data_IF_933244781111
#
_entry.id   IF_933244781111
#
_cell.length_a   1.000
_cell.length_b   1.000
_cell.length_c   1.000
_cell.angle_alpha   90.00
_cell.angle_beta   90.00
_cell.angle_gamma   90.00
#
_symmetry.space_group_name_H-M   'P 1'
#
loop_
_entity.id
_entity.type
_entity.pdbx_description
1 polymer ?
#
# COMPACT_ATOMS: atom_id res chain seq x y z
N UNK A 1 -22.33 -51.51 -32.27
CA UNK A 1 -21.25 -52.85 -32.68
C UNK A 1 -20.61 -53.05 -31.53
N UNK A 2 -20.87 -53.99 -30.69
CA UNK A 2 -20.69 -55.63 -30.98
C UNK A 2 -19.45 -56.14 -30.57
N UNK A 3 -18.54 -56.64 -30.20
CA UNK A 3 -19.08 -58.11 -29.30
C UNK A 3 -17.81 -58.53 -28.71
N UNK A 4 -18.01 -58.93 -27.51
CA UNK A 4 -17.57 -60.20 -27.14
C UNK A 4 -15.96 -61.28 -27.10
N UNK A 5 -16.10 -61.99 -26.09
CA UNK A 5 -16.60 -62.57 -25.11
C UNK A 5 -15.31 -64.37 -25.08
N UNK A 6 -15.36 -64.79 -24.06
CA UNK A 6 -14.89 -66.23 -24.47
C UNK A 6 -13.86 -66.47 -23.86
N UNK A 7 -13.21 -67.32 -23.34
CA UNK A 7 -14.01 -68.05 -22.27
C UNK A 7 -13.02 -69.29 -21.92
N UNK A 8 -12.94 -70.27 -20.34
CA UNK A 8 -13.03 -71.37 -20.42
C UNK A 8 -11.99 -72.15 -20.89
N UNK A 9 -11.41 -73.33 -20.31
CA UNK A 9 -11.63 -74.64 -18.61
C UNK A 9 -10.93 -75.07 -18.72
N UNK A 10 -10.62 -75.58 -17.24
CA UNK A 10 -11.34 -77.11 -16.89
C UNK A 10 -10.39 -78.15 -17.08
N UNK A 11 -9.94 -78.89 -15.59
CA UNK A 11 -9.79 -80.59 -15.45
C UNK A 11 -8.75 -80.26 -14.49
N UNK A 12 -8.53 -80.70 -13.58
CA UNK A 12 -8.96 -81.69 -12.80
C UNK A 12 -7.97 -83.31 -12.70
N UNK A 13 -8.06 -83.61 -11.49
CA UNK A 13 -8.26 -84.59 -10.84
C UNK A 13 -6.93 -85.79 -9.97
N UNK A 14 -7.09 -86.08 -8.78
CA UNK A 14 -7.19 -87.53 -8.69
C UNK A 14 -5.64 -88.06 -7.90
N UNK A 15 -5.87 -88.21 -6.95
CA UNK A 15 -6.63 -88.92 -5.74
C UNK A 15 -5.52 -89.84 -5.18
N UNK A 16 -5.38 -90.34 -4.41
CA UNK A 16 -5.55 -91.59 -3.35
C UNK A 16 -4.65 -91.89 -1.96
N UNK A 17 -5.10 -92.36 -0.64
CA UNK A 17 -5.18 -92.41 0.45
C UNK A 17 -3.94 -93.60 0.42
N UNK A 18 -2.99 -93.42 1.86
CA UNK A 18 -3.01 -94.19 2.64
C UNK A 18 -2.34 -93.95 4.14
N UNK A 19 -3.58 -94.32 4.89
CA UNK A 19 -2.83 -94.45 6.44
C UNK A 19 -2.24 -95.52 7.19
N UNK A 20 -2.41 -95.58 8.13
CA UNK A 20 -1.00 -95.02 8.93
C UNK A 20 -0.49 -96.34 9.62
N UNK A 21 0.96 -95.82 11.04
CA UNK A 21 1.36 -96.46 11.34
C UNK A 21 1.85 -95.89 12.57
N UNK A 22 1.37 -96.04 13.62
CA UNK A 22 2.09 -96.19 14.86
C UNK A 22 3.72 -96.66 14.69
N UNK A 23 4.35 -96.21 16.15
CA UNK A 23 4.89 -96.78 17.42
C UNK A 23 6.05 -95.59 18.01
N UNK A 24 5.62 -95.53 18.86
CA UNK A 24 6.52 -95.66 20.18
C UNK A 24 7.47 -94.64 20.54
N UNK A 25 7.12 -94.17 21.97
CA UNK A 25 7.79 -93.68 23.01
C UNK A 25 9.13 -93.96 23.19
N UNK A 26 10.27 -92.98 23.18
CA UNK A 26 11.54 -92.91 23.53
C UNK A 26 12.00 -91.42 24.41
N UNK A 27 11.85 -91.34 25.33
CA UNK A 27 12.38 -89.99 26.64
C UNK A 27 13.43 -89.88 26.62
N UNK A 28 14.01 -88.38 26.18
CA UNK A 28 15.06 -88.10 26.41
C UNK A 28 15.28 -86.92 26.77
N UNK A 29 15.38 -86.14 28.24
CA UNK A 29 15.66 -85.29 28.32
C UNK A 29 16.31 -83.77 28.02
N UNK A 30 15.67 -82.98 27.23
CA UNK A 30 17.09 -81.71 26.90
C UNK A 30 16.35 -80.72 27.50
N UNK A 31 16.97 -79.92 28.32
CA UNK A 31 16.42 -78.26 28.97
C UNK A 31 16.14 -77.73 28.16
N UNK A 32 15.20 -76.97 27.56
CA UNK A 32 14.25 -76.20 27.03
C UNK A 32 15.32 -74.75 27.10
N UNK A 33 15.85 -74.02 26.02
CA UNK A 33 16.00 -72.62 25.89
C UNK A 33 15.45 -72.08 25.67
N UNK A 34 14.99 -70.91 26.64
CA UNK A 34 13.66 -70.35 26.16
C UNK A 34 14.09 -69.36 25.25
N UNK A 35 13.29 -69.29 23.75
CA UNK A 35 13.95 -68.28 22.54
C UNK A 35 14.13 -66.84 23.71
N UNK A 36 15.04 -66.21 22.78
CA UNK A 36 15.30 -64.83 23.32
C UNK A 36 14.18 -63.80 22.42
N UNK A 37 13.73 -63.12 23.59
CA UNK A 37 12.61 -62.32 23.44
C UNK A 37 13.45 -61.05 22.77
N UNK A 38 13.01 -61.23 21.12
CA UNK A 38 13.62 -60.35 20.38
C UNK A 38 13.45 -58.50 20.52
N UNK A 39 14.22 -57.64 21.09
CA UNK A 39 14.05 -56.62 21.94
C UNK A 39 13.00 -55.75 20.04
N UNK A 40 11.68 -55.12 20.93
CA UNK A 40 10.89 -54.51 19.62
C UNK A 40 12.14 -53.28 19.70
N UNK A 41 11.86 -52.85 18.59
CA UNK A 41 12.82 -51.62 17.74
C UNK A 41 12.12 -50.24 18.77
N UNK A 42 12.96 -49.94 19.29
CA UNK A 42 12.60 -48.83 20.23
C UNK A 42 12.60 -47.81 18.77
N UNK A 43 10.91 -47.35 18.54
CA UNK A 43 10.15 -46.36 18.01
C UNK A 43 11.17 -45.22 17.71
N UNK A 44 11.84 -44.74 17.13
CA UNK A 44 12.52 -43.22 16.63
C UNK A 44 10.98 -42.33 16.86
N UNK A 45 10.89 -42.09 17.79
CA UNK A 45 9.77 -40.82 18.32
C UNK A 45 9.97 -39.80 18.86
N UNK A 46 11.76 -39.72 19.24
CA UNK A 46 12.38 -38.22 19.18
C UNK A 46 12.86 -37.83 18.26
N UNK A 47 13.35 -38.42 16.61
CA UNK A 47 13.88 -37.94 15.76
C UNK A 47 12.87 -36.78 14.75
N UNK A 48 11.62 -37.83 14.55
CA UNK A 48 10.57 -36.69 14.23
C UNK A 48 10.62 -35.86 14.52
N UNK A 49 10.42 -35.59 16.15
CA UNK A 49 10.07 -34.52 17.19
C UNK A 49 11.35 -33.14 16.91
N UNK A 50 12.47 -33.99 16.90
CA UNK A 50 14.14 -33.12 16.38
C UNK A 50 14.08 -32.35 15.45
N UNK A 51 13.42 -33.55 14.30
CA UNK A 51 13.47 -32.96 13.02
C UNK A 51 12.39 -32.05 12.70
N UNK A 52 11.27 -31.81 13.67
CA UNK A 52 10.28 -30.93 13.10
C UNK A 52 10.82 -29.02 13.97
N UNK A 53 11.08 -29.71 15.24
CA UNK A 53 11.80 -28.30 16.13
C UNK A 53 12.91 -28.34 15.16
N UNK A 54 13.95 -28.63 14.38
CA UNK A 54 14.97 -27.84 13.82
C UNK A 54 14.18 -26.92 12.35
N UNK A 55 13.11 -27.17 11.54
CA UNK A 55 12.44 -27.22 11.03
C UNK A 55 12.04 -25.50 11.18
N UNK A 56 11.35 -25.71 12.42
CA UNK A 56 10.93 -24.92 13.04
C UNK A 56 12.04 -23.33 13.44
N UNK A 57 13.07 -24.10 14.49
CA UNK A 57 13.94 -22.95 14.60
C UNK A 57 14.52 -22.40 13.05
N UNK A 58 15.19 -23.30 12.43
CA UNK A 58 15.07 -22.87 10.81
C UNK A 58 14.10 -21.60 10.12
N UNK A 59 12.60 -21.97 10.32
CA UNK A 59 12.02 -21.08 9.46
C UNK A 59 12.15 -19.77 10.64
N UNK A 60 12.11 -19.68 11.56
CA UNK A 60 11.78 -18.51 12.95
C UNK A 60 13.44 -17.96 12.49
N UNK A 61 14.30 -18.60 12.66
CA UNK A 61 15.70 -18.02 11.87
C UNK A 61 15.91 -17.00 10.98
N UNK A 62 14.90 -17.42 9.89
CA UNK A 62 15.02 -16.97 8.49
C UNK A 62 14.01 -15.98 8.78
N UNK A 63 12.72 -16.19 9.52
CA UNK A 63 11.69 -14.40 9.98
C UNK A 63 12.78 -13.08 10.94
N UNK A 64 13.57 -14.16 11.72
CA UNK A 64 14.28 -13.21 12.62
C UNK A 64 15.17 -12.35 11.26
N UNK A 65 16.22 -12.98 10.70
CA UNK A 65 16.71 -12.71 9.82
C UNK A 65 16.09 -11.58 9.36
N UNK A 66 15.01 -11.97 8.54
CA UNK A 66 14.39 -11.02 7.84
C UNK A 66 13.62 -9.67 8.10
N UNK A 67 12.95 -9.65 9.70
CA UNK A 67 13.40 -8.58 10.23
C UNK A 67 14.34 -7.76 10.43
N UNK A 68 15.75 -8.65 10.96
CA UNK A 68 16.73 -7.85 11.32
C UNK A 68 17.00 -6.69 10.00
N UNK A 69 16.74 -7.53 8.88
CA UNK A 69 17.10 -6.81 7.59
C UNK A 69 15.94 -5.60 7.21
N UNK A 70 14.88 -5.91 7.30
CA UNK A 70 13.73 -4.98 6.97
C UNK A 70 14.03 -3.93 7.96
N UNK A 71 14.38 -3.94 9.42
CA UNK A 71 14.70 -2.91 10.27
C UNK A 71 15.80 -2.37 10.04
N UNK A 72 16.66 -2.52 9.45
CA UNK A 72 17.90 -2.04 8.81
C UNK A 72 17.95 -1.12 7.94
N UNK A 73 16.98 -1.27 7.32
CA UNK A 73 16.95 -1.11 5.62
C UNK A 73 15.72 0.79 6.10
N UNK A 74 14.74 0.58 6.89
CA UNK A 74 13.93 1.52 7.69
C UNK A 74 14.72 2.42 8.64
N UNK A 75 15.68 1.83 8.87
CA UNK A 75 16.49 2.76 9.87
C UNK A 75 17.65 3.51 9.26
N UNK A 76 17.47 3.77 8.22
CA UNK A 76 18.19 5.11 6.88
C UNK A 76 17.28 5.69 6.54
N UNK A 77 16.20 6.12 6.70
CA UNK A 77 15.18 6.93 6.12
C UNK A 77 15.40 8.41 6.85
N UNK A 78 15.78 9.27 5.81
CA UNK A 78 15.58 10.70 6.34
C UNK A 78 14.70 10.72 7.49
N UNK A 79 14.81 10.85 8.85
CA UNK A 79 13.39 11.50 9.33
C UNK A 79 13.69 12.52 9.99
N UNK A 80 13.05 13.47 9.92
CA UNK A 80 12.39 15.20 10.69
C UNK A 80 11.21 14.62 11.40
N UNK A 81 11.20 14.95 12.98
CA UNK A 81 10.04 14.76 13.56
C UNK A 81 9.55 16.31 13.77
N UNK A 82 8.14 15.69 13.85
CA UNK A 82 7.17 16.96 14.44
C UNK A 82 7.22 17.34 15.52
N UNK A 83 7.28 18.43 16.34
CA UNK A 83 6.92 19.00 17.06
C UNK A 83 5.41 18.84 17.17
N UNK A 84 5.08 18.07 18.18
CA UNK A 84 3.89 17.32 18.14
C UNK A 84 2.84 17.93 19.18
N UNK A 85 3.80 19.08 20.21
CA UNK A 85 2.83 20.22 20.81
C UNK A 85 2.62 21.44 19.85
N UNK A 86 3.31 21.40 18.68
CA UNK A 86 2.61 22.25 18.14
C UNK A 86 2.17 22.11 16.20
N UNK A 87 1.27 21.03 16.26
CA UNK A 87 1.30 20.39 15.28
C UNK A 87 -0.47 21.10 15.03
N UNK A 88 -1.21 21.81 15.53
CA UNK A 88 -2.74 22.30 15.37
C UNK A 88 -3.15 21.06 16.31
N UNK A 89 -2.79 20.36 16.79
CA UNK A 89 -4.08 19.47 17.49
C UNK A 89 -4.75 20.32 18.77
N UNK A 90 -6.20 19.87 18.84
CA UNK A 90 -6.02 20.67 20.37
C UNK A 90 -6.34 19.45 21.19
N UNK A 91 -5.15 19.49 22.37
CA UNK A 91 -5.27 18.25 23.53
C UNK A 91 -6.00 17.98 24.08
N UNK A 92 -7.16 19.67 24.49
CA UNK A 92 -8.35 19.31 25.43
C UNK A 92 -9.70 18.46 24.40
N UNK A 93 -9.68 18.48 23.32
CA UNK A 93 -10.66 17.64 22.89
C UNK A 93 -10.35 16.30 22.93
N UNK A 94 -11.52 15.67 23.17
CA UNK A 94 -11.35 13.85 22.80
C UNK A 94 -11.22 14.13 21.46
N UNK A 95 -10.30 12.95 21.21
CA UNK A 95 -9.80 12.71 19.90
C UNK A 95 -10.97 11.84 18.99
N UNK A 96 -10.99 13.00 17.77
CA UNK A 96 -12.14 12.25 17.31
C UNK A 96 -11.46 11.62 16.31
N UNK A 97 -10.85 11.03 16.09
CA UNK A 97 -10.04 10.23 14.82
C UNK A 97 -9.09 8.91 15.75
N UNK A 98 -9.61 8.71 16.98
CA UNK A 98 -8.44 7.68 17.46
C UNK A 98 -9.04 6.17 16.98
N UNK A 99 -9.51 5.43 16.45
CA UNK A 99 -9.77 4.51 15.45
C UNK A 99 -9.23 4.58 14.42
N UNK A 100 -8.72 5.69 13.68
CA UNK A 100 -7.81 5.74 12.26
C UNK A 100 -6.68 6.53 12.65
N UNK A 101 -5.84 6.35 11.69
CA UNK A 101 -4.54 7.50 11.80
C UNK A 101 -4.15 8.20 10.63
N UNK A 102 -4.35 9.03 10.67
CA UNK A 102 -3.96 10.64 9.43
C UNK A 102 -2.64 10.87 9.36
N UNK A 103 -2.00 10.33 7.92
CA UNK A 103 -0.83 10.91 7.38
C UNK A 103 -1.20 11.55 6.38
N UNK A 104 -0.11 13.18 6.61
CA UNK A 104 0.02 14.01 4.94
C UNK A 104 1.24 13.24 4.18
N UNK A 105 0.61 13.39 2.87
CA UNK A 105 1.34 13.14 1.61
C UNK A 105 1.40 14.15 1.38
N UNK A 106 2.95 14.91 0.97
CA UNK A 106 3.26 15.92 0.49
C UNK A 106 3.93 15.98 -0.85
N UNK A 107 3.75 16.03 -2.05
CA UNK A 107 4.50 15.88 -3.22
C UNK A 107 4.93 17.46 -3.35
N UNK A 108 6.76 17.35 -3.28
CA UNK A 108 7.22 18.47 -3.26
C UNK A 108 7.74 19.14 -4.61
N UNK A 109 7.68 19.89 -5.14
CA UNK A 109 7.97 20.51 -6.94
C UNK A 109 9.80 21.28 -5.84
N UNK A 110 10.64 20.42 -5.78
CA UNK A 110 11.78 21.31 -5.49
C UNK A 110 12.40 20.97 -7.02
N UNK A 111 13.24 21.67 -7.62
CA UNK A 111 14.29 21.48 -8.56
C UNK A 111 16.17 21.34 -8.05
N UNK A 112 15.90 21.99 -7.54
CA UNK A 112 17.61 21.37 -6.24
C UNK A 112 17.41 20.62 -4.82
N UNK A 113 18.31 20.23 -4.31
CA UNK A 113 18.37 19.81 -3.35
C UNK A 113 18.23 20.65 -2.10
N UNK A 114 18.47 21.83 -2.68
CA UNK A 114 18.31 22.94 -1.32
C UNK A 114 17.37 24.36 -1.88
N UNK A 115 16.41 24.06 -2.71
CA UNK A 115 15.18 24.35 -2.57
C UNK A 115 14.12 23.98 -1.56
N UNK A 116 13.59 24.86 -1.19
CA UNK A 116 12.61 24.70 -0.30
C UNK A 116 11.09 23.82 -0.62
N UNK A 117 11.25 24.62 -2.19
CA UNK A 117 9.95 24.13 -2.60
C UNK A 117 8.44 24.21 -2.41
N UNK A 118 7.64 23.91 -2.72
CA UNK A 118 6.02 23.61 -2.37
C UNK A 118 5.33 22.53 -2.59
N UNK A 119 4.47 22.68 -1.58
CA UNK A 119 3.66 20.95 -1.44
C UNK A 119 2.89 20.73 -2.70
N UNK A 120 3.09 20.67 -4.02
CA UNK A 120 2.00 20.65 -5.04
C UNK A 120 0.90 19.62 -5.23
N UNK A 121 1.07 18.64 -4.48
CA UNK A 121 0.23 17.64 -4.22
C UNK A 121 0.09 17.23 -2.24
N UNK A 122 -0.78 17.42 -2.45
CA UNK A 122 -1.73 17.72 -0.87
C UNK A 122 -2.57 16.13 -0.64
N UNK A 123 -2.32 15.29 -0.37
CA UNK A 123 -3.19 14.20 0.03
C UNK A 123 -3.13 13.78 1.38
N UNK A 124 -4.20 13.50 1.93
CA UNK A 124 -4.15 13.11 3.69
C UNK A 124 -4.73 11.47 3.51
N UNK A 125 -3.34 10.22 3.98
CA UNK A 125 -4.31 9.40 3.99
C UNK A 125 -4.23 8.69 5.03
N UNK A 126 -5.41 8.27 5.12
CA UNK A 126 -6.22 7.66 6.34
C UNK A 126 -6.23 6.21 6.14
N UNK A 127 -5.42 5.84 7.49
CA UNK A 127 -5.55 4.30 7.74
C UNK A 127 -6.74 4.02 9.06
N UNK A 128 -7.43 3.01 8.06
CA UNK A 128 -8.62 2.70 8.94
C UNK A 128 -8.54 1.08 8.72
N UNK A 129 -7.62 0.45 9.77
CA UNK A 129 -7.49 -1.27 9.94
C UNK A 129 -8.68 -1.80 10.63
N UNK A 130 -9.50 -0.95 11.21
CA UNK A 130 -10.95 -1.66 11.81
C UNK A 130 -12.24 -1.71 10.53
N UNK A 131 -11.95 -1.08 9.70
CA UNK A 131 -12.84 -1.41 8.20
C UNK A 131 -11.62 -2.09 7.15
N UNK A 132 -10.95 -2.01 7.27
CA UNK A 132 -9.40 -2.66 6.67
C UNK A 132 -9.62 -1.54 5.32
N UNK A 133 -9.63 -0.34 5.55
CA UNK A 133 -9.20 0.60 4.14
C UNK A 133 -8.81 1.69 4.15
N UNK A 134 -7.97 2.24 2.93
CA UNK A 134 -7.01 3.56 2.94
C UNK A 134 -7.43 4.15 2.09
N UNK A 135 -8.00 5.49 2.71
CA UNK A 135 -8.45 6.36 2.43
C UNK A 135 -7.96 7.72 1.56
N UNK A 136 -7.78 8.12 0.66
CA UNK A 136 -7.24 9.37 0.12
C UNK A 136 -8.16 10.53 -0.19
N UNK A 137 -7.79 11.32 0.38
CA UNK A 137 -8.20 12.83 0.63
C UNK A 137 -7.26 13.79 -0.01
N UNK A 138 -7.65 13.84 -1.10
CA UNK A 138 -6.69 14.95 -1.84
C UNK A 138 -7.06 16.58 -1.54
N UNK A 139 -6.54 17.70 -1.15
CA UNK A 139 -6.57 18.93 -1.07
C UNK A 139 -6.28 19.78 -2.03
N UNK A 140 -7.04 20.59 -3.03
CA UNK A 140 -6.72 21.89 -3.62
C UNK A 140 -5.47 22.99 -2.98
N UNK A 141 -4.24 22.58 -3.37
CA UNK A 141 -3.35 23.68 -3.32
C UNK A 141 -3.43 24.64 -3.06
N UNK A 142 -4.36 25.29 -3.59
CA UNK A 142 -4.31 26.85 -4.15
C UNK A 142 -5.31 27.50 -2.84
N UNK A 143 -5.76 26.44 -2.29
CA UNK A 143 -7.15 26.44 -1.18
C UNK A 143 -6.38 28.41 -0.51
N UNK A 144 -7.34 29.15 -0.20
CA UNK A 144 -7.38 30.18 1.06
C UNK A 144 -7.78 29.93 2.12
N UNK A 145 -6.63 29.57 2.91
CA UNK A 145 -6.27 29.53 4.23
C UNK A 145 -5.84 30.04 5.26
N UNK A 146 -6.03 29.97 6.45
CA UNK A 146 -5.01 30.31 7.53
C UNK A 146 -3.72 29.94 8.18
N UNK A 147 -2.40 30.89 8.10
CA UNK A 147 -1.35 29.76 8.29
C UNK A 147 -0.86 30.36 9.64
N UNK A 148 -0.28 29.99 10.17
CA UNK A 148 -0.02 30.48 11.74
C UNK A 148 1.45 31.37 11.09
N UNK A 149 1.31 31.97 12.02
CA UNK A 149 2.65 33.30 12.08
C UNK A 149 2.60 33.88 10.34
N UNK A 150 1.44 33.67 9.57
CA UNK A 150 1.72 34.13 8.52
C UNK A 150 0.11 35.19 8.29
N UNK A 151 0.23 35.89 7.35
CA UNK A 151 -1.55 36.24 6.63
C UNK A 151 -2.43 34.74 5.89
N UNK A 152 -3.32 35.20 5.90
CA UNK A 152 -4.13 34.09 4.95
C UNK A 152 -3.60 34.22 3.63
N UNK A 153 -3.20 32.79 2.98
CA UNK A 153 -2.28 32.54 1.99
C UNK A 153 -2.91 31.03 1.04
N UNK A 154 -2.16 30.99 0.45
CA UNK A 154 -2.09 29.25 -0.57
C UNK A 154 -1.81 28.59 0.28
N UNK A 155 -2.87 27.35 0.78
CA UNK A 155 -2.40 26.00 1.58
C UNK A 155 -0.59 25.80 1.21
N UNK A 156 -0.48 25.00 -0.12
CA UNK A 156 1.09 24.52 -0.29
C UNK A 156 2.34 25.94 0.14
N UNK A 157 1.90 27.02 0.37
CA UNK A 157 2.78 27.85 0.68
C UNK A 157 3.21 27.66 2.28
N UNK A 158 1.99 26.88 2.72
CA UNK A 158 2.53 26.41 4.26
C UNK A 158 3.98 25.74 4.34
N UNK A 159 4.38 25.06 3.21
CA UNK A 159 5.63 23.71 3.11
C UNK A 159 6.38 25.03 3.04
N UNK A 160 6.30 25.99 2.01
CA UNK A 160 7.58 26.67 1.82
C UNK A 160 8.11 27.84 3.05
N UNK A 161 7.00 28.62 3.90
CA UNK A 161 7.21 28.73 4.99
C UNK A 161 7.82 28.41 5.95
N UNK A 162 7.43 26.80 6.59
CA UNK A 162 7.64 25.97 7.56
C UNK A 162 7.64 24.49 7.61
N UNK A 163 8.01 24.22 6.35
CA UNK A 163 8.19 22.91 5.92
C UNK A 163 6.69 21.64 6.65
N UNK A 164 7.05 21.09 6.59
CA UNK A 164 6.07 19.67 7.28
C UNK A 164 5.60 20.00 8.30
N UNK A 165 5.84 20.77 9.20
CA UNK A 165 5.40 21.15 10.26
C UNK A 165 4.48 22.01 10.06
N UNK A 166 4.72 23.42 9.80
CA UNK A 166 3.81 24.45 9.58
C UNK A 166 2.73 23.58 8.91
N UNK A 167 3.07 22.86 7.35
CA UNK A 167 1.90 21.83 6.38
C UNK A 167 1.14 21.08 7.18
N UNK A 168 1.36 20.46 8.12
CA UNK A 168 0.61 19.65 9.12
C UNK A 168 -0.54 20.44 10.10
N UNK A 169 0.19 21.79 10.44
CA UNK A 169 -0.04 22.48 11.47
C UNK A 169 -1.33 22.94 10.71
N UNK A 170 -1.04 23.47 9.72
CA UNK A 170 -2.17 24.07 9.00
C UNK A 170 -3.38 23.80 8.24
N UNK A 171 -2.99 21.98 7.98
CA UNK A 171 -4.04 21.02 7.40
C UNK A 171 -5.06 20.55 9.03
N UNK A 172 -4.36 20.57 10.13
CA UNK A 172 -5.15 20.42 11.50
C UNK A 172 -6.07 21.49 11.45
N UNK A 173 -5.67 22.79 12.20
CA UNK A 173 -6.17 23.79 12.12
C UNK A 173 -7.46 24.34 10.96
N UNK A 174 -7.16 24.35 9.80
CA UNK A 174 -8.44 24.60 8.87
C UNK A 174 -9.15 23.70 7.96
N UNK A 175 -8.90 22.44 8.91
CA UNK A 175 -9.57 21.20 8.58
C UNK A 175 -10.14 19.78 9.24
N UNK A 176 -9.52 20.54 11.09
CA UNK A 176 -9.94 19.39 12.01
C UNK A 176 -9.48 18.50 12.15
N UNK A 177 -8.05 18.37 11.38
CA UNK A 177 -7.58 16.61 11.29
C UNK A 177 -6.83 16.61 12.20
N UNK A 178 -6.46 14.89 12.64
CA UNK A 178 -5.42 14.80 13.68
C UNK A 178 -4.51 14.48 13.15
N UNK A 179 -3.68 15.32 12.17
CA UNK A 179 -2.79 14.59 11.22
C UNK A 179 -1.07 14.68 12.09
N UNK A 180 -1.26 13.42 12.49
CA UNK A 180 0.10 13.10 13.40
C UNK A 180 1.38 13.03 13.03
N UNK A 181 1.71 12.58 11.47
CA UNK A 181 2.85 12.09 10.63
C UNK A 181 2.40 13.05 9.17
N UNK A 182 3.49 12.64 8.74
CA UNK A 182 3.88 12.86 7.32
C UNK A 182 4.86 11.92 6.52
N UNK A 183 4.86 12.32 4.87
CA UNK A 183 5.57 12.04 4.07
C UNK A 183 5.81 12.70 3.05
N UNK A 184 6.89 13.02 2.76
CA UNK A 184 7.47 14.01 1.57
C UNK A 184 8.43 13.37 0.85
N UNK A 185 7.54 13.37 -0.77
CA UNK A 185 8.90 13.17 -1.84
C UNK A 185 8.71 14.00 -3.08
N UNK A 186 9.87 14.69 -3.22
CA UNK A 186 10.18 15.25 -4.78
C UNK A 186 9.72 14.47 -5.82
N UNK A 187 9.42 15.18 -6.97
CA UNK A 187 8.82 14.61 -8.30
C UNK A 187 10.08 13.57 -8.85
N UNK A 188 11.28 14.22 -8.94
CA UNK A 188 13.05 13.05 -9.47
C UNK A 188 12.34 11.92 -8.27
N UNK A 189 12.66 11.72 -6.96
CA UNK A 189 11.85 11.08 -6.21
C UNK A 189 10.87 9.67 -6.31
N UNK A 190 9.77 10.16 -6.96
CA UNK A 190 9.01 10.01 -7.35
C UNK A 190 9.33 8.79 -9.06
N UNK A 191 9.80 9.73 -10.06
CA UNK A 191 10.29 9.29 -10.68
C UNK A 191 11.32 8.04 -10.40
N UNK A 192 11.88 7.99 -10.15
CA UNK A 192 13.12 7.16 -10.05
C UNK A 192 12.44 5.89 -8.87
N UNK A 193 10.91 6.14 -8.18
CA UNK A 193 10.58 4.97 -7.57
C UNK A 193 9.50 4.38 -8.61
N UNK A 194 8.66 5.04 -9.27
CA UNK A 194 7.88 4.52 -10.22
C UNK A 194 8.95 3.48 -11.41
N UNK A 195 9.77 4.19 -11.61
CA UNK A 195 11.47 3.19 -12.69
C UNK A 195 11.52 1.61 -12.08
N UNK A 196 11.69 2.01 -10.66
CA UNK A 196 12.65 0.92 -10.31
C UNK A 196 11.12 0.14 -10.08
N UNK A 197 10.05 0.19 -9.95
CA UNK A 197 8.78 -0.38 -9.79
C UNK A 197 8.47 -1.48 -11.39
N UNK A 198 9.24 -1.11 -12.75
CA UNK A 198 8.96 -0.96 -14.17
C UNK A 198 8.18 -0.22 -15.09
N UNK A 199 7.44 0.63 -14.31
CA UNK A 199 6.60 1.99 -14.23
C UNK A 199 5.49 1.63 -14.06
N UNK A 200 3.71 2.11 -14.20
CA UNK A 200 2.64 2.07 -13.65
C UNK A 200 1.62 2.03 -14.82
N UNK A 201 0.77 1.31 -14.75
CA UNK A 201 -0.87 1.35 -15.52
C UNK A 201 -1.27 2.40 -15.47
N UNK A 202 -1.54 3.89 -16.19
CA UNK A 202 -2.74 4.33 -16.34
C UNK A 202 -3.45 4.79 -17.49
N UNK A 203 -4.78 4.44 -17.68
CA UNK A 203 -5.59 4.82 -18.75
C UNK A 203 -5.81 6.55 -18.77
N UNK A 204 -4.90 6.55 -19.97
CA UNK A 204 -4.70 8.44 -20.42
C UNK A 204 -6.04 8.41 -21.46
N UNK A 205 -6.49 9.26 -21.39
CA UNK A 205 -7.62 9.61 -22.33
C UNK A 205 -6.94 11.06 -23.60
N UNK A 206 -7.53 10.95 -24.39
CA UNK A 206 -6.65 11.44 -25.99
C UNK A 206 -6.55 13.10 -25.48
N UNK A 207 -7.67 13.60 -24.62
CA UNK A 207 -6.72 15.09 -24.28
C UNK A 207 -6.10 14.94 -23.20
N UNK A 208 -5.78 14.33 -22.28
CA UNK A 208 -4.48 14.08 -21.48
C UNK A 208 -2.92 13.84 -22.48
N UNK A 209 -3.23 12.85 -23.66
CA UNK A 209 -2.05 12.72 -24.57
C UNK A 209 -1.88 14.30 -25.25
N UNK A 210 -2.76 14.42 -25.67
CA UNK A 210 -2.55 15.70 -26.20
C UNK A 210 -1.82 16.85 -25.37
N UNK A 211 -2.50 16.92 -24.34
CA UNK A 211 -1.17 17.85 -23.20
C UNK A 211 -0.13 17.15 -22.69
N UNK A 212 0.07 16.34 -22.53
CA UNK A 212 1.70 15.27 -22.17
C UNK A 212 2.54 15.62 -23.43
N UNK A 213 2.18 15.17 -24.76
CA UNK A 213 2.73 15.40 -25.47
C UNK A 213 3.31 16.48 -26.17
N UNK A 214 2.26 17.73 -26.55
CA UNK A 214 2.92 19.01 -27.05
C UNK A 214 2.87 19.76 -26.12
N UNK A 215 2.64 19.96 -24.32
CA UNK A 215 3.08 21.01 -23.92
C UNK A 215 4.13 20.72 -22.61
N UNK A 216 3.50 19.36 -21.88
CA UNK A 216 4.14 18.61 -20.48
C UNK A 216 5.77 17.84 -20.90
N UNK A 217 5.66 17.51 -22.23
CA UNK A 217 7.15 16.02 -21.95
C UNK A 217 7.87 17.13 -22.94
N UNK A 218 7.87 17.86 -23.73
CA UNK A 218 9.18 18.50 -24.13
C UNK A 218 9.94 19.36 -22.75
N UNK A 219 9.02 20.15 -21.92
CA UNK A 219 9.60 21.07 -20.78
C UNK A 219 10.40 19.83 -19.82
N UNK A 220 9.67 18.40 -19.62
CA UNK A 220 10.74 17.71 -18.39
C UNK A 220 11.52 16.70 -19.45
N UNK A 221 11.42 16.94 -21.12
CA UNK A 221 12.61 16.68 -21.72
C UNK A 221 13.65 17.56 -21.57
N UNK A 222 13.64 19.29 -21.76
CA UNK A 222 14.40 20.23 -21.63
C UNK A 222 15.16 19.92 -20.08
N UNK A 223 14.60 19.47 -19.67
CA UNK A 223 15.53 19.31 -17.79
C UNK A 223 16.15 17.66 -17.98
N UNK A 224 16.11 17.27 -18.75
CA UNK A 224 16.61 15.82 -18.80
C UNK A 224 15.81 14.65 -18.48
N UNK A 225 14.56 14.51 -18.77
CA UNK A 225 13.85 13.58 -18.11
C UNK A 225 13.51 12.70 -19.55
N UNK A 226 13.30 11.57 -18.94
CA UNK A 226 12.73 10.77 -20.46
C UNK A 226 10.92 10.15 -20.58
N UNK A 227 10.98 11.33 -20.94
CA UNK A 227 9.69 11.45 -21.26
C UNK A 227 9.29 11.34 -22.62
N UNK A 228 8.87 9.71 -23.62
CA UNK A 228 9.06 9.32 -24.93
C UNK A 228 7.16 9.93 -24.84
N UNK A 229 7.30 10.39 -26.30
CA UNK A 229 5.34 10.28 -26.38
C UNK A 229 4.78 9.26 -26.47
N UNK A 230 3.55 9.38 -25.95
CA UNK A 230 2.29 8.53 -25.91
C UNK A 230 1.55 8.54 -27.29
N UNK A 231 1.44 6.95 -27.56
CA UNK A 231 0.81 7.19 -29.15
C UNK A 231 -0.23 7.26 -29.38
N UNK A 232 -1.05 6.55 -28.10
CA UNK A 232 -2.42 6.09 -28.45
C UNK A 232 -2.85 6.70 -26.57
N UNK A 233 -4.70 7.06 -27.14
CA UNK A 233 -5.02 6.95 -25.41
C UNK A 233 -5.48 5.71 -24.90
N UNK A 234 -5.95 5.46 -23.93
CA UNK A 234 -5.79 4.24 -23.17
C UNK A 234 -4.94 3.78 -22.09
N UNK A 235 -5.34 2.67 -22.04
CA UNK A 235 -4.96 1.90 -20.82
C UNK A 235 -2.97 1.61 -21.03
N UNK A 236 -1.83 2.45 -20.50
CA UNK A 236 -0.82 1.61 -20.70
C UNK A 236 0.01 2.04 -20.03
N UNK A 237 1.38 1.31 -19.94
CA UNK A 237 2.41 1.49 -19.09
C UNK A 237 3.37 3.02 -19.34
N UNK A 238 3.07 3.62 -18.13
CA UNK A 238 3.94 4.75 -18.25
C UNK A 238 4.95 4.81 -17.45
N UNK A 239 6.81 5.10 -17.70
CA UNK A 239 7.84 5.39 -16.95
C UNK A 239 7.28 6.11 -15.65
N UNK A 240 8.13 6.52 -14.78
CA UNK A 240 8.16 7.20 -13.77
C UNK A 240 8.21 8.79 -14.56
N UNK A 241 8.95 9.22 -15.37
CA UNK A 241 8.56 10.53 -15.70
C UNK A 241 7.26 10.85 -16.97
N UNK A 242 6.50 9.75 -17.08
CA UNK A 242 5.26 9.92 -17.86
C UNK A 242 4.49 9.85 -16.58
N UNK A 243 4.31 9.20 -15.68
CA UNK A 243 3.36 9.32 -14.56
C UNK A 243 3.44 10.26 -13.95
N UNK A 244 5.08 11.67 -13.67
CA UNK A 244 4.59 12.14 -12.88
C UNK A 244 4.31 13.48 -13.67
N UNK A 245 4.46 13.25 -14.79
CA UNK A 245 3.77 14.42 -15.52
C UNK A 245 2.51 14.26 -15.95
N UNK A 246 2.04 12.95 -15.80
CA UNK A 246 0.13 12.67 -16.10
C UNK A 246 -0.38 13.26 -14.94
N UNK A 247 0.59 13.12 -13.23
CA UNK A 247 0.09 14.18 -12.18
C UNK A 247 -0.23 15.33 -12.18
N UNK A 248 0.85 16.24 -13.61
CA UNK A 248 1.05 17.71 -12.88
C UNK A 248 -0.25 18.08 -13.99
N UNK A 249 -0.50 17.43 -14.98
CA UNK A 249 -1.51 17.86 -16.25
C UNK A 249 -2.86 18.55 -15.13
N UNK A 250 -2.87 19.97 -15.72
CA UNK A 250 -4.01 21.19 -15.11
C UNK A 250 -4.83 22.27 -15.93
N UNK A 251 -3.85 22.08 -17.25
CA UNK A 251 -4.43 23.24 -18.19
C UNK A 251 -5.93 22.70 -19.34
N UNK A 252 -6.38 21.53 -18.96
CA UNK A 252 -6.94 21.38 -19.74
C UNK A 252 -8.65 21.25 -18.85
N UNK A 253 -8.42 20.76 -17.76
CA UNK A 253 -9.46 21.10 -16.28
C UNK A 253 -9.27 21.80 -15.33
N UNK A 254 -9.60 21.28 -14.29
CA UNK A 254 -9.14 21.57 -12.97
C UNK A 254 -8.44 21.56 -12.00
N UNK A 255 -7.67 21.63 -10.90
CA UNK A 255 -6.94 21.41 -10.13
C UNK A 255 -7.39 20.37 -9.08
N UNK A 256 -8.63 20.08 -9.00
CA UNK A 256 -9.78 18.69 -8.41
C UNK A 256 -9.12 17.53 -9.32
N UNK A 257 -9.26 18.05 -10.55
CA UNK A 257 -8.77 16.78 -11.60
C UNK A 257 -7.32 16.42 -11.31
N UNK A 258 -6.22 17.27 -11.65
CA UNK A 258 -4.94 17.10 -10.96
C UNK A 258 -5.21 16.62 -9.65
N UNK A 259 -5.88 16.86 -8.51
CA UNK A 259 -5.14 15.77 -7.22
C UNK A 259 -6.16 14.73 -7.65
N UNK A 260 -6.93 14.31 -8.53
CA UNK A 260 -7.51 12.87 -9.01
C UNK A 260 -6.51 11.96 -9.53
N UNK A 261 -5.61 12.79 -10.52
CA UNK A 261 -4.67 12.22 -11.27
C UNK A 261 -3.40 12.03 -10.60
N UNK A 262 -3.52 12.49 -9.87
CA UNK A 262 -2.41 12.52 -8.35
C UNK A 262 -2.72 10.99 -7.43
N UNK A 263 -4.14 10.76 -7.28
CA UNK A 263 -4.18 9.65 -6.58
C UNK A 263 -4.08 8.24 -7.50
N UNK A 264 -4.63 8.42 -8.65
CA UNK A 264 -4.31 7.32 -9.82
C UNK A 264 -2.71 6.77 -9.89
N UNK A 265 -2.13 7.57 -9.66
CA UNK A 265 -0.72 7.16 -9.76
C UNK A 265 0.11 6.52 -8.71
N UNK A 266 -0.71 7.69 -7.24
CA UNK A 266 -0.26 6.71 -5.61
C UNK A 266 -1.01 4.97 -5.84
N UNK A 267 -2.44 5.07 -6.26
CA UNK A 267 -3.37 3.90 -6.28
C UNK A 267 -2.14 2.53 -7.19
N UNK A 268 -2.16 3.20 -8.36
CA UNK A 268 -1.06 2.27 -9.31
C UNK A 268 0.01 1.82 -9.00
N UNK A 269 1.01 2.85 -8.32
CA UNK A 269 1.92 2.60 -7.37
C UNK A 269 1.86 1.26 -6.27
N UNK A 270 0.74 1.63 -5.48
CA UNK A 270 0.39 0.49 -4.45
C UNK A 270 0.47 -0.86 -5.29
N UNK A 271 -0.66 -1.01 -6.28
CA UNK A 271 -0.75 -2.20 -7.02
C UNK A 271 0.16 -2.75 -7.14
N UNK A 272 1.15 -1.73 -8.24
CA UNK A 272 2.28 -2.61 -8.79
C UNK A 272 3.11 -3.29 -7.70
N UNK A 273 3.03 -2.54 -6.60
CA UNK A 273 3.77 -2.80 -5.55
C UNK A 273 3.81 -4.14 -4.65
N UNK A 274 2.22 -4.01 -4.67
CA UNK A 274 1.54 -5.25 -4.26
C UNK A 274 2.00 -6.61 -4.84
N UNK A 275 2.22 -6.56 -6.34
CA UNK A 275 1.76 -7.75 -7.08
C UNK A 275 3.79 -8.12 -7.50
N UNK A 276 4.55 -7.31 -6.88
CA UNK A 276 6.30 -7.60 -7.11
C UNK A 276 6.42 -8.92 -6.06
N UNK A 277 5.93 -9.21 -5.16
CA UNK A 277 5.79 -10.77 -4.24
C UNK A 277 6.66 -10.01 -3.08
N UNK A 278 6.76 -11.15 -2.30
CA UNK A 278 7.19 -11.00 -0.64
C UNK A 278 9.04 -10.47 -1.55
N UNK A 279 9.66 -11.45 -1.86
CA UNK A 279 10.68 -11.58 -2.22
C UNK A 279 11.45 -10.16 -2.92
N UNK A 280 10.91 -8.99 -3.52
CA UNK A 280 11.34 -7.57 -4.04
C UNK A 280 10.74 -6.95 -3.10
N UNK A 281 9.78 -6.73 -2.29
CA UNK A 281 9.11 -6.01 -1.31
C UNK A 281 10.26 -5.18 -0.42
N UNK A 282 11.39 -5.66 0.32
CA UNK A 282 12.06 -5.16 0.76
C UNK A 282 13.32 -4.13 -0.30
N UNK A 283 13.91 -4.69 -1.29
CA UNK A 283 14.18 -3.96 -2.30
C UNK A 283 13.65 -2.41 -2.61
N UNK A 284 12.38 -2.98 -2.53
CA UNK A 284 11.55 -1.59 -3.19
C UNK A 284 11.24 -0.63 -1.74
N UNK A 285 11.02 -1.33 -0.98
CA UNK A 285 11.05 -0.74 0.00
C UNK A 285 11.82 0.39 0.70
N UNK A 286 13.30 -0.15 0.30
CA UNK A 286 14.59 0.69 0.22
C UNK A 286 14.37 1.77 -0.13
N UNK A 287 14.49 1.28 -1.72
CA UNK A 287 14.25 2.77 -2.86
C UNK A 287 13.64 3.72 -2.70
N UNK A 288 12.13 3.52 -2.25
CA UNK A 288 11.48 4.66 -1.47
C UNK A 288 11.31 5.19 -0.65
N UNK A 289 11.81 4.80 0.65
CA UNK A 289 12.47 5.50 1.44
C UNK A 289 13.61 6.36 1.61
N UNK A 290 14.52 5.67 0.61
CA UNK A 290 15.39 6.40 0.25
C UNK A 290 15.35 8.01 -0.41
N UNK A 291 13.87 8.32 -0.83
CA UNK A 291 13.13 9.02 -1.98
C UNK A 291 12.34 9.81 -0.42
N UNK A 292 12.18 9.72 0.48
CA UNK A 292 11.35 10.47 1.17
C UNK A 292 11.73 10.92 2.40
N UNK A 293 11.00 11.65 2.82
CA UNK A 293 11.72 12.03 4.67
C UNK A 293 10.28 12.07 5.13
N UNK A 294 10.07 11.66 6.66
CA UNK A 294 8.97 11.36 7.28
C UNK A 294 9.16 11.74 9.00
N UNK A 295 8.22 11.84 9.78
CA UNK A 295 8.12 11.73 11.18
C UNK A 295 7.51 10.41 11.51
N UNK A 296 7.45 9.41 10.50
CA UNK A 296 7.25 7.71 11.04
C UNK A 296 8.16 7.79 11.68
N UNK A 297 7.91 6.95 12.71
CA UNK A 297 9.04 5.64 13.11
C UNK A 297 8.93 4.37 12.57
N UNK A 298 10.43 3.92 12.89
CA UNK A 298 10.49 2.63 12.28
C UNK A 298 9.03 1.61 12.24
N UNK A 299 9.06 1.27 13.67
CA UNK A 299 7.66 0.29 13.83
C UNK A 299 6.38 0.58 13.50
N UNK A 300 6.52 2.04 13.31
CA UNK A 300 5.53 2.26 12.68
C UNK A 300 5.30 2.22 10.80
N UNK A 301 5.96 2.15 10.24
CA UNK A 301 6.23 1.72 9.04
C UNK A 301 6.28 0.50 8.81
N UNK A 302 6.87 -0.39 9.39
CA UNK A 302 6.99 -1.60 9.44
C UNK A 302 5.39 -2.27 9.48
N UNK A 303 5.07 -1.68 11.05
CA UNK A 303 3.48 -2.46 11.19
C UNK A 303 2.43 -1.64 9.86
N UNK A 304 2.43 -0.60 9.51
CA UNK A 304 1.51 0.21 8.25
C UNK A 304 1.89 -0.79 7.09
N UNK A 305 3.39 -0.75 6.86
CA UNK A 305 3.77 -1.59 5.59
C UNK A 305 3.37 -3.28 5.49
N UNK A 306 2.94 -3.54 6.82
CA UNK A 306 3.41 -5.39 7.31
C UNK A 306 1.49 -5.67 7.03
N UNK A 307 0.19 -4.41 7.60
CA UNK A 307 -0.50 -4.44 7.71
C UNK A 307 -1.30 -4.29 6.12
N UNK A 308 -0.86 -3.50 5.21
CA UNK A 308 -0.96 -3.13 4.04
C UNK A 308 -1.09 -4.26 3.08
N UNK A 309 0.26 -5.09 2.98
CA UNK A 309 0.34 -6.61 2.73
C UNK A 309 -0.45 -7.33 3.25
N UNK A 310 -1.15 -7.55 3.92
CA UNK A 310 -1.44 -8.82 4.39
C UNK A 310 -3.12 -8.73 4.37
N UNK A 311 -3.47 -7.40 4.99
CA UNK A 311 -4.80 -7.21 4.68
C UNK A 311 -5.27 -6.89 3.03
N UNK A 312 -4.47 -5.89 2.22
CA UNK A 312 -4.64 -5.33 1.56
C UNK A 312 -6.02 -4.89 1.09
N UNK A 313 -6.24 -3.85 1.69
CA UNK A 313 -7.52 -3.08 2.52
C UNK A 313 -7.73 -2.30 0.79
N UNK A 314 -8.88 -1.94 0.72
CA UNK A 314 -9.83 -1.25 -0.17
C UNK A 314 -9.25 0.00 -0.14
N UNK A 315 -9.67 0.63 -1.50
CA UNK A 315 -9.12 2.29 -1.53
C UNK A 315 -10.33 3.08 -1.69
N UNK A 316 -10.36 4.04 -1.04
CA UNK A 316 -11.93 4.89 -1.15
C UNK A 316 -11.13 6.09 -1.25
N UNK A 317 -11.72 7.78 -1.99
CA UNK A 317 -10.92 8.37 -2.29
C UNK A 317 -12.08 9.71 -2.41
N UNK A 318 -11.96 10.88 -2.02
CA UNK A 318 -12.27 12.24 -1.80
C UNK A 318 -11.73 13.55 -2.40
N UNK A 319 -11.90 14.48 -3.06
CA UNK A 319 -11.86 15.78 -3.39
C UNK A 319 -12.20 16.93 -2.42
N UNK A 320 -11.13 17.85 -1.90
CA UNK A 320 -11.73 18.90 -1.82
C UNK A 320 -11.21 19.96 -2.66
N UNK A 321 -12.02 20.88 -3.19
CA UNK A 321 -13.34 20.91 -3.59
C UNK A 321 -13.74 20.26 -4.32
N UNK A 322 -15.24 20.11 -3.92
CA UNK A 322 -15.97 18.94 -4.94
C UNK A 322 -17.50 19.72 -5.52
N UNK A 323 -18.27 18.54 -5.77
CA UNK A 323 -19.64 19.44 -6.49
C UNK A 323 -20.66 19.35 -5.05
N UNK A 324 -20.18 18.67 -3.79
CA UNK A 324 -20.88 19.07 -2.36
C UNK A 324 -20.50 20.38 -2.00
N UNK A 325 -19.21 21.01 -2.63
CA UNK A 325 -18.56 21.96 -1.36
C UNK A 325 -18.24 22.64 -3.03
N UNK A 326 -19.27 23.62 -3.07
CA UNK A 326 -18.74 24.83 -4.45
C UNK A 326 -18.01 24.97 -3.96
N UNK A 327 -17.26 25.43 -4.91
CA UNK A 327 -15.44 26.49 -4.92
C UNK A 327 -15.53 27.70 -5.88
N UNK A 328 -15.09 29.04 -5.83
CA UNK A 328 -14.95 30.24 -6.69
C UNK A 328 -13.32 30.71 -6.80
N UNK A 329 -12.80 30.79 -8.06
CA UNK A 329 -11.60 30.95 -7.89
C UNK A 329 -11.71 32.58 -7.79
N UNK A 330 -11.17 33.16 -6.54
CA UNK A 330 -11.00 34.50 -6.47
C UNK A 330 -9.65 34.86 -6.40
N UNK A 331 -9.82 36.88 -7.02
CA UNK A 331 -7.94 37.23 -6.81
C UNK A 331 -8.16 37.89 -6.28
N UNK A 332 -7.32 37.68 -4.86
CA UNK A 332 -7.03 38.94 -3.59
C UNK A 332 -5.99 39.21 -3.89
N UNK A 333 -6.12 40.28 -3.58
CA UNK A 333 -4.43 41.10 -4.01
C UNK A 333 -3.70 40.85 -4.98
N UNK A 334 -4.17 40.28 -6.37
CA UNK A 334 -3.44 40.16 -7.31
C UNK A 334 -3.26 38.89 -7.16
N UNK A 335 -3.20 37.66 -6.27
CA UNK A 335 -3.18 36.37 -6.44
C UNK A 335 -4.40 36.30 -6.58
N UNK A 336 -4.53 34.47 -7.21
CA UNK A 336 -5.59 33.68 -7.61
C UNK A 336 -5.67 32.75 -6.27
N UNK A 337 -6.85 32.26 -6.02
CA UNK A 337 -7.23 31.29 -5.13
C UNK A 337 -8.75 30.75 -5.41
N UNK A 338 -8.60 29.60 -4.63
CA UNK A 338 -9.86 28.93 -3.99
C UNK A 338 -10.18 28.96 -3.02
N UNK A 339 -11.19 29.97 -3.13
CA UNK A 339 -12.52 29.97 -2.25
C UNK A 339 -13.25 28.98 -2.09
N UNK A 340 -13.52 28.30 -0.87
CA UNK A 340 -14.90 27.69 -0.75
C UNK A 340 -15.28 27.70 0.91
N UNK A 341 -16.47 26.96 1.29
CA UNK A 341 -16.81 26.97 2.64
C UNK A 341 -15.70 26.00 3.38
N UNK A 342 -14.67 26.04 4.54
CA UNK A 342 -14.02 25.71 5.09
C UNK A 342 -14.52 24.67 5.85
N UNK A 343 -15.63 25.11 7.05
CA UNK A 343 -16.16 24.23 7.78
C UNK A 343 -16.96 23.46 7.44
N UNK A 344 -18.05 23.50 6.09
CA UNK A 344 -18.25 22.74 5.31
C UNK A 344 -17.86 21.51 4.86
N UNK A 345 -16.51 21.88 4.18
CA UNK A 345 -15.15 20.95 3.80
C UNK A 345 -14.45 19.88 5.03
N UNK A 346 -14.15 20.67 6.13
CA UNK A 346 -14.02 19.82 7.47
C UNK A 346 -14.94 19.15 8.03
N UNK A 347 -16.42 19.41 7.66
CA UNK A 347 -17.12 18.34 7.97
C UNK A 347 -17.59 16.86 7.44
N UNK A 348 -17.24 17.57 5.48
CA UNK A 348 -17.51 16.90 4.79
C UNK A 348 -16.44 15.52 4.62
N UNK A 349 -14.79 16.30 5.29
CA UNK A 349 -13.77 15.27 5.29
C UNK A 349 -14.15 14.14 6.67
N UNK A 350 -14.25 14.73 7.26
CA UNK A 350 -14.81 14.03 9.14
C UNK A 350 -15.54 12.73 8.60
N UNK A 351 -17.00 12.95 7.79
CA UNK A 351 -17.93 11.99 7.49
C UNK A 351 -17.14 11.26 6.64
N UNK A 352 -16.39 11.27 6.19
CA UNK A 352 -15.43 10.69 5.03
C UNK A 352 -14.52 9.53 5.92
N UNK A 353 -13.80 10.30 6.36
CA UNK A 353 -13.25 9.70 7.75
C UNK A 353 -13.75 8.59 8.32
N UNK A 354 -14.47 8.77 9.07
CA UNK A 354 -15.55 8.45 10.07
C UNK A 354 -16.50 7.35 9.76
N UNK A 355 -16.86 7.09 8.23
CA UNK A 355 -17.70 6.76 7.84
C UNK A 355 -19.56 7.18 8.27
N UNK A 356 -19.52 8.15 9.14
CA UNK A 356 -20.60 8.78 10.08
C UNK A 356 -21.20 9.69 8.69
N UNK A 357 -22.53 8.99 8.44
CA UNK A 357 -23.41 9.52 7.23
C UNK A 357 -22.69 9.72 5.68
N UNK A 358 -21.57 9.06 5.43
CA UNK A 358 -21.16 9.58 4.36
C UNK A 358 -21.67 9.12 2.84
N UNK A 359 -22.44 9.65 2.22
CA UNK A 359 -22.77 9.58 0.82
C UNK A 359 -22.44 10.25 -0.12
N UNK A 360 -21.40 9.19 -0.76
CA UNK A 360 -20.59 10.26 -2.00
C UNK A 360 -21.56 10.21 -2.58
N UNK A 361 -21.16 11.66 -3.70
CA UNK A 361 -22.48 11.55 -4.94
C UNK A 361 -22.54 10.78 -5.78
N UNK A 362 -21.30 9.95 -5.76
CA UNK A 362 -21.39 8.12 -6.59
C UNK A 362 -22.60 7.25 -6.30
N UNK A 363 -22.40 7.37 -4.81
CA UNK A 363 -23.42 6.06 -4.20
C UNK A 363 -24.81 6.39 -3.99
N UNK A 364 -24.94 7.77 -4.06
CA UNK A 364 -26.35 8.60 -4.26
C UNK A 364 -26.72 8.20 -5.99
N UNK A 365 -26.18 8.66 -6.64
CA UNK A 365 -26.29 8.16 -8.11
C UNK A 365 -26.37 6.65 -8.55
N UNK A 366 -25.59 5.59 -7.79
CA UNK A 366 -25.82 4.18 -8.15
C UNK A 366 -27.16 3.61 -7.52
N UNK A 367 -27.49 4.37 -6.09
CA UNK A 367 -28.50 3.46 -5.58
C UNK A 367 -29.85 4.70 -6.46
N UNK A 368 -30.24 5.56 -7.38
CA UNK A 368 -30.85 6.24 -8.49
C UNK A 368 -31.18 5.53 -9.75
N UNK A 369 -29.78 5.29 -9.91
CA UNK A 369 -29.79 4.16 -11.04
C UNK A 369 -30.78 2.61 -11.13
N UNK A 370 -30.57 1.88 -9.87
CA UNK A 370 -31.08 0.49 -9.51
C UNK A 370 -32.42 0.96 -9.06
N UNK A 371 -33.31 2.24 -8.89
CA UNK A 371 -34.83 2.05 -8.88
C UNK A 371 -35.47 2.73 -10.05
#
# INVERSE_FOLDING_TARGET
>A
MQYRENGRDIYSSSGKNRAPQKYEDISSSSKGRKPARGKKPRRKKHTARNILLTVICLLLAVCVGFYIYAYRIINNVKRAPLDRDDIGINSDEPQTYGKVRNIALLGLDTRQDNDVGRSDAIVILTVDKAHNKLKLTSVARDTYVSIDGHSKDKLTHAYAYGKSQLAVKTLNQNFGLEISDYVTMNFYGLTRVIDYIGGVDITVTEAEKNELNKNIFPEMRSLGMKCPDIKAAGTQRLNGAQAVCYARIRHIDSDVQRGNRQKTVLMAMFNEAKSMGALKLPQFAEMFLKECETSLSTNDIMSLGSWGLVASPEFEQLSIPNDNIPSSGKIIKGVWYYVYDLEAAKKEIKDFILEENYYSAESVAARTAEQ
#
